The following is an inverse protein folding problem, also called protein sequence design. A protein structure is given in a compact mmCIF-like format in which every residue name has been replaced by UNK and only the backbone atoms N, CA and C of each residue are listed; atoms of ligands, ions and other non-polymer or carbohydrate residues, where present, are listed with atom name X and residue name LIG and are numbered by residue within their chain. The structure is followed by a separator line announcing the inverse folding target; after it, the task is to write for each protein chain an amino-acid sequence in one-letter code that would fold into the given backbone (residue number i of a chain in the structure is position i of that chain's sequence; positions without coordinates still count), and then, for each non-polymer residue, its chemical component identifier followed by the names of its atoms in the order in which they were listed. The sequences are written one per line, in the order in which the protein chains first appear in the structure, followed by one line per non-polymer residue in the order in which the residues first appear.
data_IF_119357007268
#
_entry.id   IF_119357007268
#
_cell.length_a   1.000
_cell.length_b   1.000
_cell.length_c   1.000
_cell.angle_alpha   90.00
_cell.angle_beta   90.00
_cell.angle_gamma   90.00
#
_symmetry.space_group_name_H-M   'P 1'
#
loop_
_entity.id
_entity.type
_entity.pdbx_description
1 polymer ?
#
# COMPACT_ATOMS: atom_id res chain seq x y z
N UNK A 1 10.33 26.94 -12.78
CA UNK A 1 9.74 26.39 -12.98
C UNK A 1 10.00 24.89 -12.09
N UNK A 2 10.32 23.48 -12.86
CA UNK A 2 10.43 22.45 -11.59
C UNK A 2 11.79 22.28 -10.74
N UNK A 3 12.71 23.12 -10.87
CA UNK A 3 13.37 23.43 -10.13
C UNK A 3 13.30 24.26 -8.92
N UNK A 4 12.38 25.30 -9.19
CA UNK A 4 11.64 26.24 -7.97
C UNK A 4 11.08 25.42 -7.16
N UNK A 5 9.92 24.40 -7.95
CA UNK A 5 9.30 23.27 -7.06
C UNK A 5 9.80 22.69 -6.22
N UNK A 6 11.16 22.18 -7.25
CA UNK A 6 11.40 21.36 -5.97
C UNK A 6 12.39 21.76 -4.42
N UNK A 7 12.62 22.92 -5.33
CA UNK A 7 13.56 23.93 -3.79
C UNK A 7 12.38 24.37 -2.56
N UNK A 8 10.97 24.37 -3.37
CA UNK A 8 10.25 25.30 -2.23
C UNK A 8 9.78 24.48 -1.63
N UNK A 9 9.48 23.05 -1.65
CA UNK A 9 8.85 21.41 -1.37
C UNK A 9 9.92 20.64 -0.92
N UNK A 10 11.62 21.16 -0.92
CA UNK A 10 12.35 20.44 -0.38
C UNK A 10 12.77 19.45 -1.20
N UNK A 11 12.24 18.71 -2.29
CA UNK A 11 12.18 17.44 -2.72
C UNK A 11 13.46 17.27 -3.96
N UNK A 12 14.10 16.39 -4.72
CA UNK A 12 15.19 16.25 -5.44
C UNK A 12 14.06 16.23 -6.88
N UNK A 13 14.95 16.82 -8.43
CA UNK A 13 14.48 16.91 -9.43
C UNK A 13 13.98 15.67 -9.65
N UNK A 14 14.80 14.33 -9.54
CA UNK A 14 14.26 12.97 -9.44
C UNK A 14 12.91 12.71 -8.85
N UNK A 15 12.71 12.95 -7.39
CA UNK A 15 11.26 12.51 -6.70
C UNK A 15 10.31 13.04 -7.42
N UNK A 16 10.28 14.42 -8.20
CA UNK A 16 9.44 15.33 -9.02
C UNK A 16 9.09 14.41 -9.97
N UNK A 17 9.95 13.75 -10.66
CA UNK A 17 9.92 12.90 -12.13
C UNK A 17 9.48 11.67 -11.52
N UNK A 18 9.53 11.01 -10.82
CA UNK A 18 9.35 9.42 -10.10
C UNK A 18 7.78 9.96 -9.61
N UNK A 19 7.51 11.22 -9.13
CA UNK A 19 6.02 10.72 -8.66
C UNK A 19 5.08 11.71 -9.89
N UNK A 20 5.83 12.25 -11.02
CA UNK A 20 5.27 12.78 -12.41
C UNK A 20 4.90 11.37 -13.20
N UNK A 21 5.73 10.11 -13.11
CA UNK A 21 5.31 9.10 -13.87
C UNK A 21 4.47 8.39 -13.37
N UNK A 22 4.80 8.11 -11.86
CA UNK A 22 3.57 7.52 -11.27
C UNK A 22 2.05 8.22 -11.43
N UNK A 23 2.00 8.87 -11.08
CA UNK A 23 0.85 9.81 -10.78
C UNK A 23 0.08 11.11 -11.71
N UNK A 24 1.07 11.34 -12.52
CA UNK A 24 1.20 12.39 -14.02
C UNK A 24 -0.02 12.84 -14.83
N UNK A 25 -0.50 11.39 -14.59
CA UNK A 25 -1.75 11.24 -15.18
C UNK A 25 -3.25 10.61 -14.44
N UNK A 26 -2.98 10.93 -13.26
CA UNK A 26 -3.92 10.89 -12.08
C UNK A 26 -4.48 12.41 -11.68
N UNK A 27 -5.95 12.27 -11.60
CA UNK A 27 -6.55 13.37 -11.10
C UNK A 27 -6.35 13.35 -9.40
N UNK A 28 -6.38 14.31 -8.34
CA UNK A 28 -6.73 13.93 -7.10
C UNK A 28 -7.47 13.26 -6.55
N UNK A 29 -8.59 12.78 -6.93
CA UNK A 29 -9.98 11.84 -6.89
C UNK A 29 -9.14 10.21 -7.21
N UNK A 30 -8.50 9.72 -8.57
CA UNK A 30 -7.78 9.01 -8.24
C UNK A 30 -6.83 8.62 -7.47
N UNK A 31 -5.79 9.79 -7.38
CA UNK A 31 -5.14 9.63 -6.18
C UNK A 31 -5.30 8.88 -4.68
N UNK A 32 -6.17 9.85 -4.36
CA UNK A 32 -7.06 9.57 -3.12
C UNK A 32 -7.75 8.07 -2.78
N UNK A 33 -8.34 7.61 -3.94
CA UNK A 33 -8.90 6.32 -4.04
C UNK A 33 -7.68 4.98 -4.24
N UNK A 34 -6.88 5.41 -4.93
CA UNK A 34 -5.73 4.55 -4.86
C UNK A 34 -4.84 4.35 -3.24
N UNK A 35 -4.91 5.44 -2.41
CA UNK A 35 -4.05 5.46 -1.63
C UNK A 35 -5.41 4.32 -0.42
N UNK A 36 -6.68 4.71 -0.34
CA UNK A 36 -7.30 3.67 0.21
C UNK A 36 -7.25 2.34 0.09
N UNK A 37 -7.90 1.90 -1.01
CA UNK A 37 -7.29 1.21 -1.50
C UNK A 37 -6.23 0.19 -1.20
N UNK A 38 -4.85 0.77 -1.30
CA UNK A 38 -3.40 0.30 -0.76
C UNK A 38 -3.88 -0.03 0.48
N UNK A 39 -4.31 1.17 1.17
CA UNK A 39 -4.81 0.62 3.01
C UNK A 39 -5.67 -0.50 2.72
N UNK A 40 -6.79 -0.57 2.48
CA UNK A 40 -7.81 -1.36 2.40
C UNK A 40 -7.13 -2.98 1.96
N UNK A 41 -6.56 -3.03 1.19
CA UNK A 41 -5.58 -4.67 0.67
C UNK A 41 -5.02 -4.91 1.97
N UNK A 42 -3.73 -3.54 2.40
CA UNK A 42 -3.05 -3.88 3.27
C UNK A 42 -3.75 -4.93 4.74
N UNK A 43 -4.83 -4.06 5.01
CA UNK A 43 -5.69 -4.59 6.22
C UNK A 43 -6.16 -6.05 5.97
N UNK A 44 -6.79 -6.35 4.96
CA UNK A 44 -7.42 -7.24 4.18
C UNK A 44 -6.29 -8.43 4.00
N UNK A 45 -5.11 -8.15 3.65
CA UNK A 45 -4.02 -9.22 3.75
C UNK A 45 -3.50 -9.67 5.05
N UNK A 46 -3.46 -8.67 5.98
CA UNK A 46 -3.10 -8.84 7.52
C UNK A 46 -3.96 -10.07 8.32
N UNK A 47 -4.64 -9.48 7.46
CA UNK A 47 -6.71 -10.31 8.25
C UNK A 47 -6.24 -11.53 8.17
N UNK A 48 -6.24 -11.69 6.42
CA UNK A 48 -6.15 -13.01 6.09
C UNK A 48 -5.06 -14.01 6.54
N UNK A 49 -3.64 -13.43 6.57
CA UNK A 49 -2.66 -14.07 7.24
C UNK A 49 -2.69 -14.75 8.69
N UNK A 50 -3.44 -13.86 9.67
CA UNK A 50 -3.52 -14.01 11.01
C UNK A 50 -4.84 -15.37 10.75
N UNK A 51 -5.93 -15.08 9.91
CA UNK A 51 -6.95 -16.14 10.12
C UNK A 51 -6.34 -17.53 9.46
N UNK A 52 -5.05 -17.61 8.53
CA UNK A 52 -4.45 -18.62 7.88
C UNK A 52 -3.73 -19.17 9.12
N UNK A 53 -2.88 -18.43 9.95
CA UNK A 53 -1.94 -18.77 10.99
C UNK A 53 -3.05 -19.78 12.02
N UNK A 54 -4.52 -19.10 11.75
CA UNK A 54 -5.40 -19.60 13.58
C UNK A 54 -6.16 -20.69 12.78
N UNK A 55 -6.25 -21.01 11.84
CA UNK A 55 -6.78 -21.96 11.12
C UNK A 55 -5.81 -23.09 10.76
N UNK A 56 -4.65 -22.97 10.46
CA UNK A 56 -3.52 -24.00 10.53
C UNK A 56 -3.22 -24.69 11.85
N UNK A 57 -3.25 -23.94 13.03
CA UNK A 57 -3.05 -24.08 14.86
C UNK A 57 -4.45 -25.08 14.99
N UNK A 58 -5.77 -24.63 14.39
CA UNK A 58 -6.87 -25.07 14.86
C UNK A 58 -6.66 -27.12 13.95
N UNK A 59 -6.72 -26.37 12.97
CA UNK A 59 -6.28 -27.81 12.28
C UNK A 59 -4.63 -29.21 12.92
N UNK A 60 -3.80 -28.84 13.06
CA UNK A 60 -2.90 -29.58 13.84
C UNK A 60 -3.32 -29.59 15.05
N UNK A 61 -3.96 -29.16 16.00
CA UNK A 61 -4.75 -29.55 17.17
C UNK A 61 -5.74 -30.86 16.76
N UNK A 62 -6.75 -30.44 15.93
CA UNK A 62 -7.46 -31.58 15.58
C UNK A 62 -7.27 -33.09 15.39
N UNK A 63 -6.06 -32.40 14.34
CA UNK A 63 -5.31 -34.07 13.61
C UNK A 63 -4.38 -34.79 14.77
N UNK A 64 -3.92 -33.59 16.05
CA UNK A 64 -3.64 -34.59 16.94
C UNK A 64 -4.04 -35.38 18.05
N UNK A 65 -5.34 -35.03 18.20
CA UNK A 65 -6.71 -35.73 19.22
C UNK A 65 -6.58 -36.84 18.32
N UNK A 66 -6.99 -37.01 17.21
CA UNK A 66 -7.45 -38.26 16.35
C UNK A 66 -6.09 -39.07 16.11
#
# INVERSE_FOLDING_TARGET
MVKEVCREYGISDATYYNWKAKYGGMNASDIKRLKDLEEENRRLKQMFAYLSLDHRILKDVVEKKL
#
